data_IF_280966541358
#
_entry.id   IF_280966541358
#
_cell.length_a   1.000
_cell.length_b   1.000
_cell.length_c   1.000
_cell.angle_alpha   90.00
_cell.angle_beta   90.00
_cell.angle_gamma   90.00
#
_symmetry.space_group_name_H-M   'P 1'
#
loop_
_entity.id
_entity.type
_entity.pdbx_description
1 polymer ?
#
# COMPACT_ATOMS: atom_id res chain seq x y z
N UNK A 1 -30.66 18.70 -25.87
CA UNK A 1 -31.00 17.13 -26.85
C UNK A 1 -29.40 16.87 -26.77
N UNK A 2 -29.67 15.51 -26.32
CA UNK A 2 -28.96 14.33 -26.77
C UNK A 2 -27.29 14.65 -26.13
N UNK A 3 -26.99 14.59 -24.88
CA UNK A 3 -25.42 14.46 -24.33
C UNK A 3 -24.85 13.12 -24.42
N UNK A 4 -25.49 12.50 -25.71
CA UNK A 4 -25.15 10.78 -25.66
C UNK A 4 -23.62 10.34 -25.92
N UNK A 5 -22.84 10.35 -24.76
CA UNK A 5 -21.56 9.52 -25.71
C UNK A 5 -21.55 7.76 -25.65
N UNK A 6 -21.47 7.53 -26.80
CA UNK A 6 -21.25 6.13 -27.32
C UNK A 6 -20.21 5.98 -27.26
N UNK A 7 -20.08 4.88 -26.28
CA UNK A 7 -18.71 4.24 -25.98
C UNK A 7 -18.14 3.22 -26.72
N UNK A 8 -17.71 2.87 -27.97
CA UNK A 8 -17.43 1.24 -28.24
C UNK A 8 -17.10 0.31 -27.48
N UNK A 9 -17.60 -0.64 -28.04
CA UNK A 9 -17.00 -2.24 -27.39
C UNK A 9 -15.72 -2.09 -27.16
N UNK A 10 -15.08 -2.16 -28.16
CA UNK A 10 -13.42 -2.47 -27.61
C UNK A 10 -12.48 -1.30 -26.87
N UNK A 11 -13.25 -0.34 -26.58
CA UNK A 11 -12.49 0.66 -25.60
C UNK A 11 -13.37 0.08 -24.01
N UNK A 12 -13.87 -0.75 -23.83
CA UNK A 12 -14.25 -1.21 -23.02
C UNK A 12 -13.57 -2.21 -22.11
N UNK A 13 -13.65 -3.56 -23.42
CA UNK A 13 -12.33 -4.35 -23.36
C UNK A 13 -10.81 -3.92 -22.84
N UNK A 14 -10.39 -3.05 -23.59
CA UNK A 14 -8.48 -2.36 -23.37
C UNK A 14 -9.33 -1.68 -21.51
N UNK A 15 -9.91 -1.03 -21.66
CA UNK A 15 -9.99 -0.24 -20.36
C UNK A 15 -10.30 -1.67 -19.11
N UNK A 16 -11.04 -1.83 -18.88
CA UNK A 16 -10.98 -3.69 -18.21
C UNK A 16 -9.87 -4.17 -18.08
N UNK A 17 -9.04 -4.34 -19.40
CA UNK A 17 -8.22 -5.37 -18.97
C UNK A 17 -6.61 -4.59 -18.03
N UNK A 18 -6.32 -3.09 -18.49
CA UNK A 18 -5.76 -2.69 -17.69
C UNK A 18 -6.18 -2.56 -16.17
N UNK A 19 -7.32 -2.29 -15.60
CA UNK A 19 -8.15 -2.06 -14.80
C UNK A 19 -7.88 -3.67 -13.96
N UNK A 20 -8.13 -4.87 -15.06
CA UNK A 20 -7.37 -5.94 -14.17
C UNK A 20 -5.89 -6.37 -13.76
N UNK A 21 -5.43 -6.07 -14.82
CA UNK A 21 -3.96 -5.93 -14.52
C UNK A 21 -3.46 -5.18 -13.20
N UNK A 22 -3.65 -3.81 -13.30
CA UNK A 22 -3.87 -3.24 -11.50
C UNK A 22 -4.19 -4.10 -10.26
N UNK A 23 -5.55 -4.51 -10.26
CA UNK A 23 -6.17 -5.19 -9.74
C UNK A 23 -5.31 -6.38 -9.38
N UNK A 24 -4.87 -6.84 -10.06
CA UNK A 24 -3.99 -8.40 -9.94
C UNK A 24 -2.41 -7.89 -9.25
N UNK A 25 -1.58 -7.12 -9.26
CA UNK A 25 -0.52 -6.57 -9.08
C UNK A 25 -0.36 -5.93 -7.84
N UNK A 26 -1.30 -5.42 -7.63
CA UNK A 26 -1.36 -4.26 -6.26
C UNK A 26 -1.01 -5.00 -5.34
N UNK A 27 -2.51 -6.11 -4.99
CA UNK A 27 -2.62 -6.90 -3.37
C UNK A 27 -1.73 -8.11 -3.64
N UNK A 28 -0.80 -8.59 -4.90
CA UNK A 28 0.29 -9.51 -4.81
C UNK A 28 1.54 -8.60 -4.18
N UNK A 29 2.06 -7.53 -4.77
CA UNK A 29 3.15 -6.95 -3.78
C UNK A 29 2.45 -6.64 -2.63
N UNK A 30 1.46 -6.13 -2.08
CA UNK A 30 0.56 -6.31 -1.00
C UNK A 30 0.54 -7.26 -0.08
N UNK A 31 0.46 -8.44 -0.58
CA UNK A 31 0.66 -9.76 0.26
C UNK A 31 1.80 -10.23 0.57
N UNK A 32 2.87 -9.73 -0.39
CA UNK A 32 4.39 -9.76 -0.53
C UNK A 32 4.96 -9.22 1.17
N UNK A 33 4.24 -8.00 1.31
CA UNK A 33 4.60 -7.37 2.39
C UNK A 33 3.77 -7.79 3.65
N UNK A 34 2.41 -8.17 3.51
CA UNK A 34 1.99 -8.71 4.76
C UNK A 34 2.73 -10.16 5.17
N UNK A 35 3.41 -11.04 4.75
CA UNK A 35 3.87 -12.18 4.30
C UNK A 35 5.25 -11.85 5.31
N UNK A 36 6.11 -10.44 4.79
CA UNK A 36 7.21 -10.52 5.62
C UNK A 36 7.11 -9.62 6.93
N UNK A 37 5.55 -9.34 7.38
CA UNK A 37 5.36 -8.84 8.33
C UNK A 37 4.79 -10.01 9.61
N UNK A 38 4.51 -11.27 8.74
CA UNK A 38 4.11 -12.41 9.70
C UNK A 38 2.24 -12.28 10.11
N UNK A 39 2.22 -11.14 9.40
CA UNK A 39 0.52 -11.20 9.09
C UNK A 39 -0.18 -11.53 8.75
N UNK A 40 -1.29 -12.23 8.41
CA UNK A 40 -2.52 -13.09 7.58
C UNK A 40 -2.87 -12.33 6.78
N UNK A 41 -3.63 -11.13 7.34
CA UNK A 41 -4.35 -9.69 6.58
C UNK A 41 -3.30 -8.93 6.25
N UNK A 42 -4.04 -8.32 5.08
CA UNK A 42 -3.56 -7.07 4.68
C UNK A 42 -4.09 -6.24 5.34
N UNK A 43 -3.69 -4.71 5.72
CA UNK A 43 -3.72 -3.84 6.19
C UNK A 43 -3.21 -2.23 5.82
N UNK A 44 -3.80 -1.39 5.84
CA UNK A 44 -3.44 -0.19 5.18
C UNK A 44 -1.89 0.40 4.86
N UNK A 45 -1.14 -0.11 6.15
CA UNK A 45 0.26 0.07 6.26
C UNK A 45 1.30 -0.98 5.18
N UNK A 46 0.58 -2.23 5.07
CA UNK A 46 1.40 -2.95 4.42
C UNK A 46 0.96 -2.50 2.54
N UNK A 47 -0.14 -1.92 2.41
CA UNK A 47 -0.35 -1.56 0.76
C UNK A 47 0.27 -0.05 0.43
N UNK A 48 0.82 0.55 1.92
CA UNK A 48 1.89 2.24 1.59
C UNK A 48 2.87 1.67 1.38
N UNK A 49 3.08 0.51 2.02
CA UNK A 49 4.51 -0.25 1.75
C UNK A 49 5.50 -0.31 0.58
N UNK A 50 4.04 -1.63 0.05
CA UNK A 50 3.85 -1.99 -1.40
C UNK A 50 3.60 -0.80 -2.50
N UNK A 51 3.34 0.07 -2.15
CA UNK A 51 3.06 0.79 -3.40
C UNK A 51 4.38 1.90 -3.68
N UNK A 52 4.89 2.10 -2.29
CA UNK A 52 6.10 3.18 -2.08
C UNK A 52 7.44 2.66 -2.25
N UNK A 53 7.31 0.95 -2.60
CA UNK A 53 8.23 0.14 -2.79
C UNK A 53 8.39 0.13 -4.53
N UNK A 54 7.61 0.22 -4.84
CA UNK A 54 7.58 0.28 -6.45
C UNK A 54 7.40 1.48 -7.43
N UNK A 55 8.04 1.99 -7.89
CA UNK A 55 8.40 2.90 -8.92
C UNK A 55 7.66 3.51 -9.57
N UNK A 56 6.66 2.32 -10.43
CA UNK A 56 5.52 2.81 -11.31
C UNK A 56 4.07 2.85 -10.40
N UNK A 57 3.95 2.11 -9.15
CA UNK A 57 3.05 2.67 -8.57
C UNK A 57 3.22 3.44 -7.79
N UNK A 58 3.87 3.92 -7.15
CA UNK A 58 4.22 5.56 -6.91
C UNK A 58 4.19 6.74 -7.66
N UNK A 59 4.24 6.30 -8.93
CA UNK A 59 3.59 7.16 -9.98
C UNK A 59 2.69 7.17 -10.53
N UNK A 60 2.09 6.24 -10.73
CA UNK A 60 0.62 6.32 -10.79
C UNK A 60 -0.73 6.41 -9.54
N UNK A 61 0.12 6.29 -8.06
CA UNK A 61 -1.02 6.15 -7.17
C UNK A 61 0.13 7.30 -6.35
N UNK A 62 -0.41 8.32 -6.52
CA UNK A 62 0.28 9.80 -6.02
C UNK A 62 -1.11 10.42 -4.52
N UNK A 63 -1.51 9.45 -4.45
CA UNK A 63 -2.83 9.41 -3.06
C UNK A 63 -2.31 9.20 -2.10
N UNK A 64 -2.06 9.86 -0.40
CA UNK A 64 -2.35 9.90 0.52
C UNK A 64 -2.82 8.36 1.33
N UNK A 65 -2.66 7.82 1.64
CA UNK A 65 -3.45 6.53 2.35
C UNK A 65 -3.28 7.08 3.69
N UNK A 66 -4.35 7.49 3.99
CA UNK A 66 -4.53 8.42 5.64
C UNK A 66 -4.59 7.25 6.91
N UNK A 67 -4.37 5.65 6.24
CA UNK A 67 -4.17 5.09 7.13
C UNK A 67 -2.68 4.14 7.41
N UNK A 68 -1.87 4.40 5.98
CA UNK A 68 -0.43 3.85 6.17
C UNK A 68 0.39 3.81 6.77
N UNK A 69 0.79 5.71 7.25
CA UNK A 69 1.80 5.98 7.53
C UNK A 69 2.64 6.49 6.89
N UNK A 70 4.08 6.88 7.35
CA UNK A 70 5.17 6.66 5.96
C UNK A 70 6.48 5.96 6.32
N UNK A 71 7.29 6.15 5.24
CA UNK A 71 8.33 5.08 5.13
C UNK A 71 9.51 5.69 6.39
N UNK A 72 10.12 4.59 7.51
CA UNK A 72 10.57 5.69 8.41
C UNK A 72 12.28 5.97 7.39
N UNK A 73 12.29 7.36 7.50
CA UNK A 73 13.83 7.70 6.91
C UNK A 73 14.39 8.90 7.90
N UNK A 74 15.81 8.52 8.25
CA UNK A 74 16.18 9.09 9.03
C UNK A 74 17.47 10.29 8.23
N UNK A 75 17.55 11.70 8.18
CA UNK A 75 18.60 11.87 7.46
C UNK A 75 20.25 11.30 8.16
N UNK A 76 21.20 11.40 8.05
CA UNK A 76 22.71 10.73 8.07
C UNK A 76 23.01 11.65 8.97
N UNK A 77 22.89 12.76 9.01
CA UNK A 77 23.03 14.25 9.95
C UNK A 77 22.42 13.61 11.49
N UNK A 78 21.57 13.21 11.67
CA UNK A 78 20.25 13.33 13.08
C UNK A 78 20.09 12.08 13.30
N UNK A 79 21.10 10.59 12.71
CA UNK A 79 20.76 9.35 13.42
C UNK A 79 22.01 9.26 13.67
N UNK A 80 21.74 8.92 15.51
CA UNK A 80 22.58 8.78 16.08
C UNK A 80 22.62 6.91 15.92
N UNK A 81 23.77 6.10 16.12
CA UNK A 81 24.32 4.96 15.81
C UNK A 81 23.39 3.79 16.47
N UNK A 82 22.75 4.08 17.40
CA UNK A 82 22.20 3.01 17.89
C UNK A 82 20.39 2.49 17.73
N UNK A 83 19.99 3.64 16.52
CA UNK A 83 18.39 3.68 15.87
C UNK A 83 17.98 2.18 14.88
N UNK A 84 18.50 1.32 14.84
CA UNK A 84 17.78 0.55 14.06
C UNK A 84 17.20 -0.34 14.46
N UNK A 85 17.73 -0.89 16.04
CA UNK A 85 16.88 -1.63 17.00
C UNK A 85 15.23 -1.13 17.47
N UNK A 86 15.49 0.40 17.60
CA UNK A 86 14.01 0.85 18.56
C UNK A 86 12.81 1.09 17.35
N UNK A 87 12.90 1.03 16.06
CA UNK A 87 12.51 1.52 15.11
C UNK A 87 11.41 0.33 14.83
N UNK A 88 12.09 -0.90 14.89
CA UNK A 88 11.37 -2.33 14.75
C UNK A 88 10.77 -2.41 15.81
N UNK A 89 11.30 -2.17 16.75
CA UNK A 89 10.14 -2.45 18.39
C UNK A 89 9.12 -1.46 18.43
N UNK A 90 8.92 -0.59 18.15
CA UNK A 90 8.09 0.40 17.86
C UNK A 90 7.20 0.14 16.54
N UNK A 91 7.63 -0.06 15.60
CA UNK A 91 6.80 -1.00 14.76
C UNK A 91 5.80 -2.16 14.97
N UNK A 92 6.83 -3.42 16.10
CA UNK A 92 6.16 -4.28 16.51
C UNK A 92 5.21 -4.22 17.40
N UNK A 93 5.04 -3.20 18.10
CA UNK A 93 4.45 -2.79 19.58
C UNK A 93 3.17 -2.24 18.52
N UNK A 94 3.05 -1.29 17.86
CA UNK A 94 1.75 -0.84 17.42
C UNK A 94 1.21 -2.11 16.02
N UNK A 95 1.39 -2.94 15.55
CA UNK A 95 0.88 -4.25 14.95
C UNK A 95 -0.45 -4.57 16.00
N UNK A 96 0.86 -4.69 17.72
CA UNK A 96 0.40 -5.75 18.53
C UNK A 96 -0.77 -5.09 18.99
N UNK A 97 -0.86 -3.76 19.03
CA UNK A 97 -2.63 -3.18 19.49
C UNK A 97 -3.50 -2.95 18.22
N UNK A 98 -3.38 -3.06 17.27
CA UNK A 98 -4.30 -2.89 16.02
C UNK A 98 -5.15 -4.65 16.15
N UNK A 99 -4.40 -5.70 17.15
CA UNK A 99 -5.63 -6.30 17.56
C UNK A 99 -6.78 -6.52 17.86
N UNK A 100 -6.36 -5.34 18.88
CA UNK A 100 -8.15 -5.47 19.27
C UNK A 100 -9.15 -4.00 18.34
N UNK A 101 -8.40 -3.75 16.92
CA UNK A 101 -9.25 -3.37 16.32
C UNK A 101 -9.88 -4.03 15.05
N UNK A 102 -9.44 -5.61 15.06
CA UNK A 102 -9.57 -6.25 13.99
C UNK A 102 -11.18 -6.83 14.07
N UNK A 103 -12.07 -6.05 14.30
CA UNK A 103 -13.61 -6.50 14.51
C UNK A 103 -14.51 -5.97 14.20
N UNK A 104 -13.71 -4.75 13.03
CA UNK A 104 -14.61 -3.85 12.40
C UNK A 104 -14.53 -3.86 10.87
N UNK A 105 -15.35 -4.80 10.22
CA UNK A 105 -15.94 -4.82 9.37
C UNK A 105 -16.99 -6.14 9.38
#
# INVERSE_FOLDING_TARGET
MAGGNYVGMTALVHSTAILLYLTAEVPELTGNTSKELKVKCITPPHLQLAICGDEELDSLIKAVLTSGGVIPHIHKSLGRNDNRRLFKGCMDSLLSQDSKYSFFF
#
